data_IF_870368087595
#
_entry.id   IF_870368087595
#
_cell.length_a   1.000
_cell.length_b   1.000
_cell.length_c   1.000
_cell.angle_alpha   90.00
_cell.angle_beta   90.00
_cell.angle_gamma   90.00
#
_symmetry.space_group_name_H-M   'P 1'
#
loop_
_entity.id
_entity.type
_entity.pdbx_description
1 polymer ?
#
# COMPACT_ATOMS: atom_id res chain seq x y z
N UNK A 1 -5.29 2.50 -23.89
CA UNK A 1 -4.06 3.04 -23.71
C UNK A 1 -2.88 3.73 -24.75
N UNK A 2 -3.77 4.33 -26.01
CA UNK A 2 -3.40 5.30 -26.78
C UNK A 2 -3.62 6.90 -26.27
N UNK A 3 -4.36 7.11 -25.40
CA UNK A 3 -4.32 8.68 -24.51
C UNK A 3 -3.61 8.75 -23.39
N UNK A 4 -2.43 7.71 -22.95
CA UNK A 4 -1.24 7.67 -22.24
C UNK A 4 -0.10 7.83 -22.64
N UNK A 5 0.55 9.24 -22.48
CA UNK A 5 1.82 9.28 -23.16
C UNK A 5 3.17 8.88 -22.67
N UNK A 6 2.59 8.47 -21.44
CA UNK A 6 3.77 7.73 -20.18
C UNK A 6 3.40 7.13 -18.96
N UNK A 7 4.18 6.09 -18.64
CA UNK A 7 3.37 5.44 -17.51
C UNK A 7 5.08 5.45 -16.47
N UNK A 8 4.72 5.73 -15.27
CA UNK A 8 5.47 5.65 -14.51
C UNK A 8 5.32 4.96 -13.10
N UNK A 9 6.08 4.30 -12.32
CA UNK A 9 6.24 3.61 -11.50
C UNK A 9 7.33 3.05 -10.42
N UNK A 10 7.14 2.65 -9.23
CA UNK A 10 7.79 2.47 -8.21
C UNK A 10 7.89 0.68 -8.36
N UNK A 11 9.18 0.62 -7.95
CA UNK A 11 10.01 -0.77 -7.72
C UNK A 11 9.57 -1.61 -6.48
N UNK A 12 9.30 -0.31 -5.48
CA UNK A 12 9.52 -0.47 -3.90
C UNK A 12 8.61 -1.34 -3.63
N UNK A 13 7.56 -1.04 -4.01
CA UNK A 13 5.92 -2.13 -3.56
C UNK A 13 5.81 -3.38 -3.83
N UNK A 14 5.22 -3.80 -4.85
CA UNK A 14 4.67 -4.71 -5.54
C UNK A 14 5.84 -5.30 -6.02
N UNK A 15 7.09 -4.97 -6.04
CA UNK A 15 8.20 -5.46 -6.86
C UNK A 15 9.24 -5.83 -5.49
N UNK A 16 8.91 -5.77 -4.97
CA UNK A 16 10.22 -5.71 -3.28
C UNK A 16 11.52 -5.21 -3.84
N UNK A 17 11.69 -4.07 -4.93
CA UNK A 17 13.49 -3.91 -4.98
C UNK A 17 13.06 -2.20 -4.99
N UNK A 18 14.31 -1.71 -5.59
CA UNK A 18 14.31 -0.56 -5.26
C UNK A 18 13.79 0.81 -6.26
N UNK A 19 13.82 2.09 -6.44
CA UNK A 19 13.39 3.01 -7.54
C UNK A 19 12.43 2.87 -8.65
N UNK A 20 12.68 3.05 -9.86
CA UNK A 20 11.42 3.41 -10.22
C UNK A 20 12.07 3.43 -11.80
N UNK A 21 10.72 2.91 -12.74
CA UNK A 21 10.85 3.06 -14.44
C UNK A 21 9.75 4.08 -14.95
N UNK A 22 9.91 4.42 -16.18
CA UNK A 22 9.25 5.23 -17.11
C UNK A 22 9.09 4.51 -18.52
N UNK A 23 8.05 4.24 -18.94
CA UNK A 23 7.45 3.52 -20.19
C UNK A 23 6.81 4.40 -20.81
N UNK A 24 7.33 4.82 -21.90
CA UNK A 24 6.87 6.04 -23.17
C UNK A 24 7.05 5.82 -24.67
N UNK A 25 6.72 6.68 -25.11
CA UNK A 25 7.80 6.82 -26.98
C UNK A 25 9.25 7.01 -26.81
N UNK A 26 9.65 6.28 -27.67
CA UNK A 26 10.96 6.19 -27.70
C UNK A 26 12.29 7.75 -27.44
N UNK A 27 11.45 8.61 -28.27
CA UNK A 27 11.44 9.87 -27.74
C UNK A 27 11.60 10.65 -26.86
N UNK A 28 10.41 10.28 -25.85
CA UNK A 28 10.13 10.52 -24.61
C UNK A 28 11.18 10.47 -23.68
N UNK A 29 11.57 8.96 -23.44
CA UNK A 29 12.40 8.01 -22.69
C UNK A 29 13.59 8.65 -22.84
N UNK A 30 13.97 8.95 -24.25
CA UNK A 30 15.23 9.01 -25.14
C UNK A 30 15.40 10.92 -24.23
N UNK A 31 14.69 11.25 -24.49
CA UNK A 31 14.94 12.74 -23.96
C UNK A 31 15.40 12.66 -23.14
N UNK A 32 14.00 11.92 -21.38
CA UNK A 32 14.69 12.48 -20.10
C UNK A 32 15.67 11.43 -19.72
N UNK A 33 16.33 10.13 -20.62
CA UNK A 33 17.35 9.49 -20.18
C UNK A 33 18.67 10.72 -20.53
N UNK A 34 18.91 11.64 -21.37
CA UNK A 34 19.75 12.51 -21.93
C UNK A 34 19.77 13.78 -21.10
N UNK A 35 18.22 14.10 -20.49
CA UNK A 35 18.35 15.78 -20.04
C UNK A 35 17.81 15.52 -18.43
N UNK A 36 17.37 14.34 -18.07
CA UNK A 36 16.65 14.05 -17.04
C UNK A 36 18.15 14.53 -15.90
N UNK A 37 18.51 15.03 -14.64
CA UNK A 37 19.40 15.63 -14.05
C UNK A 37 20.11 14.45 -12.87
N UNK A 38 18.48 14.16 -12.45
CA UNK A 38 18.41 12.55 -11.23
C UNK A 38 19.17 10.87 -12.09
N UNK A 39 18.98 11.56 -13.06
CA UNK A 39 19.17 10.13 -14.12
C UNK A 39 20.61 9.98 -14.43
N UNK A 40 21.20 11.10 -15.13
CA UNK A 40 22.60 11.52 -15.87
C UNK A 40 23.58 11.54 -14.36
N UNK A 41 23.10 12.07 -13.07
CA UNK A 41 23.82 12.42 -12.25
C UNK A 41 23.58 11.68 -10.95
N UNK A 42 23.15 10.99 -11.34
CA UNK A 42 22.78 9.64 -9.61
C UNK A 42 23.56 8.16 -10.31
N UNK A 43 23.97 6.95 -8.86
CA UNK A 43 24.14 6.12 -9.49
C UNK A 43 23.03 4.74 -9.50
N UNK A 44 23.27 4.12 -11.02
CA UNK A 44 22.43 3.02 -11.37
C UNK A 44 21.81 2.19 -9.87
N UNK A 45 20.76 1.63 -10.26
CA UNK A 45 20.54 0.65 -9.49
C UNK A 45 21.28 -0.92 -9.13
N UNK A 46 21.51 -1.48 -8.20
CA UNK A 46 22.45 -2.14 -8.08
C UNK A 46 21.90 -3.56 -9.10
N UNK A 47 23.23 -4.26 -9.57
CA UNK A 47 22.50 -5.43 -10.14
C UNK A 47 21.69 -6.27 -9.82
N UNK A 48 22.00 -6.96 -8.26
CA UNK A 48 21.66 -7.54 -7.65
C UNK A 48 19.59 -6.82 -7.35
N UNK A 49 19.29 -6.29 -7.86
CA UNK A 49 18.29 -5.67 -7.25
C UNK A 49 17.35 -5.29 -8.57
N UNK A 50 18.26 -4.83 -9.66
CA UNK A 50 17.42 -4.73 -10.96
C UNK A 50 17.28 -6.26 -11.10
N UNK A 51 18.26 -7.47 -11.23
CA UNK A 51 17.71 -8.92 -11.20
C UNK A 51 16.24 -9.38 -10.37
N UNK A 52 16.34 -8.78 -9.64
CA UNK A 52 14.80 -9.01 -8.57
C UNK A 52 13.93 -8.41 -8.73
N UNK A 53 13.90 -6.80 -9.47
CA UNK A 53 12.37 -6.89 -10.04
C UNK A 53 12.03 -6.61 -11.35
N UNK A 54 13.06 -7.98 -12.35
CA UNK A 54 12.93 -8.27 -13.56
C UNK A 54 12.41 -9.40 -13.28
N UNK A 55 12.82 -10.49 -12.28
CA UNK A 55 12.26 -11.75 -11.78
C UNK A 55 10.49 -11.35 -11.12
N UNK A 56 10.74 -10.31 -10.61
CA UNK A 56 9.40 -9.90 -10.23
C UNK A 56 8.35 -9.73 -10.69
N UNK A 57 8.71 -8.99 -12.13
CA UNK A 57 8.18 -8.58 -13.13
C UNK A 57 7.79 -9.79 -13.82
N UNK A 58 8.36 -10.91 -14.34
CA UNK A 58 8.67 -11.87 -14.74
C UNK A 58 6.94 -13.19 -14.44
N UNK A 59 7.22 -13.17 -12.79
CA UNK A 59 6.33 -14.15 -12.35
C UNK A 59 5.05 -13.38 -12.72
N UNK A 60 5.09 -12.17 -12.31
CA UNK A 60 3.93 -11.40 -12.54
C UNK A 60 2.67 -11.51 -13.76
N UNK A 61 3.76 -11.29 -15.02
CA UNK A 61 3.71 -11.84 -16.48
C UNK A 61 2.96 -13.22 -16.71
N UNK A 62 3.67 -14.38 -15.77
CA UNK A 62 3.47 -15.51 -16.02
C UNK A 62 2.51 -16.37 -15.19
N UNK A 63 2.09 -15.46 -14.08
CA UNK A 63 1.27 -15.73 -13.40
C UNK A 63 0.30 -14.91 -12.88
N UNK A 64 -0.56 -14.61 -13.72
CA UNK A 64 -1.72 -13.05 -13.68
C UNK A 64 -2.83 -13.39 -13.02
N UNK A 65 -3.05 -15.01 -12.41
CA UNK A 65 -3.89 -15.12 -11.33
C UNK A 65 -3.56 -14.78 -9.89
N UNK A 66 -2.46 -14.23 -10.02
CA UNK A 66 -1.63 -13.92 -8.37
C UNK A 66 -2.55 -12.42 -8.11
N UNK A 67 -2.30 -11.31 -8.94
CA UNK A 67 -2.97 -9.93 -9.17
C UNK A 67 -4.73 -10.35 -8.82
N UNK A 68 -5.44 -11.05 -9.26
CA UNK A 68 -6.72 -11.58 -9.01
C UNK A 68 -7.21 -11.97 -7.92
N UNK A 69 -6.33 -12.80 -7.15
CA UNK A 69 -6.10 -13.50 -5.79
C UNK A 69 -6.17 -12.19 -5.24
N UNK A 70 -5.17 -11.69 -5.17
CA UNK A 70 -5.18 -10.40 -4.39
C UNK A 70 -5.85 -9.38 -4.41
N UNK A 71 -6.82 -8.77 -5.58
CA UNK A 71 -8.16 -8.19 -5.65
C UNK A 71 -9.34 -8.79 -5.30
N UNK A 72 -9.24 -10.26 -5.26
CA UNK A 72 -10.59 -10.88 -4.66
C UNK A 72 -10.11 -10.66 -3.04
N UNK A 73 -8.91 -11.21 -2.21
CA UNK A 73 -8.80 -11.14 -1.04
C UNK A 73 -9.34 -9.47 -0.42
N UNK A 74 -8.85 -8.55 -0.91
CA UNK A 74 -8.99 -7.27 -1.06
C UNK A 74 -10.75 -6.94 -0.85
N UNK A 75 -11.34 -7.00 -1.70
CA UNK A 75 -12.45 -7.08 -1.69
C UNK A 75 -13.30 -7.69 -0.31
N UNK A 76 -13.07 -9.01 -0.35
CA UNK A 76 -13.33 -9.78 0.91
C UNK A 76 -13.29 -9.25 2.44
N UNK A 77 -11.54 -9.01 2.44
CA UNK A 77 -11.42 -8.49 3.48
C UNK A 77 -11.71 -7.17 4.19
N UNK A 78 -11.76 -6.26 2.92
CA UNK A 78 -12.69 -5.07 3.14
C UNK A 78 -14.48 -5.32 4.06
N UNK A 79 -14.89 -5.84 3.50
CA UNK A 79 -16.65 -6.15 3.88
C UNK A 79 -16.32 -6.99 5.31
N UNK A 80 -14.87 -7.78 5.53
CA UNK A 80 -14.73 -8.17 6.55
C UNK A 80 -14.49 -7.17 7.91
N UNK A 81 -13.47 -6.51 7.57
CA UNK A 81 -13.15 -5.31 8.44
C UNK A 81 -14.36 -4.10 8.33
N UNK A 82 -15.32 -3.85 6.96
CA UNK A 82 -16.70 -3.09 8.10
C UNK A 82 -17.31 -3.28 8.10
N UNK A 83 -17.41 -4.97 8.65
CA UNK A 83 -18.41 -5.28 9.52
C UNK A 83 -18.08 -5.28 11.05
N UNK A 84 -16.53 -6.06 11.20
CA UNK A 84 -15.80 -5.60 13.17
C UNK A 84 -15.69 -4.45 13.22
N UNK A 85 -15.62 -3.15 12.35
CA UNK A 85 -15.45 -1.84 12.62
C UNK A 85 -17.04 -1.43 12.77
N UNK A 86 -18.31 -2.08 12.98
CA UNK A 86 -19.26 -1.68 12.66
C UNK A 86 -19.51 -1.42 14.26
N UNK A 87 -20.42 -0.29 14.44
CA UNK A 87 -20.79 0.59 15.74
C UNK A 87 -19.77 0.86 16.33
N UNK A 88 -18.43 1.09 16.29
CA UNK A 88 -17.00 1.73 16.54
C UNK A 88 -17.12 3.16 15.89
N UNK A 89 -16.28 4.14 16.10
CA UNK A 89 -15.76 5.38 15.95
C UNK A 89 -15.37 5.13 14.33
N UNK A 90 -14.63 3.78 14.73
CA UNK A 90 -13.49 4.07 13.62
C UNK A 90 -14.21 3.60 11.89
N UNK A 91 -14.00 4.53 10.79
CA UNK A 91 -14.28 3.89 9.74
C UNK A 91 -13.75 3.72 8.63
N UNK A 92 -13.56 2.34 7.87
CA UNK A 92 -12.42 2.16 7.04
C UNK A 92 -12.92 2.52 5.16
N UNK A 93 -12.27 3.33 4.53
CA UNK A 93 -12.35 3.81 3.45
C UNK A 93 -11.09 3.32 2.29
N UNK A 94 -11.57 2.83 1.25
CA UNK A 94 -10.69 2.73 -0.17
C UNK A 94 -11.54 1.84 -1.29
N UNK A 95 -11.32 2.08 -2.23
CA UNK A 95 -11.50 1.30 -3.26
C UNK A 95 -11.20 -0.39 -3.14
N UNK A 96 -12.74 -1.19 -3.27
CA UNK A 96 -12.95 -2.26 -2.98
C UNK A 96 -11.78 -3.36 -3.37
N UNK A 97 -11.12 -3.04 -4.91
CA UNK A 97 -10.47 -3.96 -5.58
C UNK A 97 -8.42 -3.55 -5.63
N UNK A 98 -8.75 -1.98 -4.47
CA UNK A 98 -7.38 -2.06 -4.05
C UNK A 98 -6.99 -3.02 -2.84
N UNK A 99 -5.60 -2.95 -2.99
CA UNK A 99 -5.01 -3.92 -1.34
C UNK A 99 -4.51 -2.74 -0.49
N UNK A 100 -5.12 -1.57 -0.91
CA UNK A 100 -4.83 -0.82 0.43
C UNK A 100 -5.81 -0.28 0.77
N UNK A 101 -5.84 -0.07 2.16
CA UNK A 101 -7.41 -0.01 3.09
C UNK A 101 -6.40 1.05 3.90
N UNK A 102 -7.45 2.12 4.28
CA UNK A 102 -7.24 2.93 5.42
C UNK A 102 -8.14 2.93 6.55
N UNK A 103 -8.30 3.30 7.82
CA UNK A 103 -8.99 3.04 8.71
C UNK A 103 -8.92 4.60 9.35
N UNK A 104 -9.62 4.83 9.36
CA UNK A 104 -9.67 6.36 10.26
C UNK A 104 -10.55 6.58 11.59
N UNK A 105 -10.11 7.09 12.32
CA UNK A 105 -11.22 8.14 13.42
C UNK A 105 -12.22 8.98 13.54
N UNK A 106 -13.66 8.59 13.61
CA UNK A 106 -14.72 9.31 13.31
C UNK A 106 -15.04 10.02 14.69
N UNK A 107 -13.89 11.17 15.07
CA UNK A 107 -14.20 12.03 16.76
C UNK A 107 -12.92 12.83 16.41
N UNK A 108 -12.98 13.68 17.63
CA UNK A 108 -12.01 14.55 18.25
C UNK A 108 -10.94 13.47 18.74
N UNK A 109 -9.38 13.95 18.81
CA UNK A 109 -8.13 13.56 18.62
C UNK A 109 -8.09 12.03 18.11
N UNK A 110 -8.10 12.17 16.79
CA UNK A 110 -8.19 11.09 16.04
C UNK A 110 -6.50 10.27 15.78
N UNK A 111 -5.21 11.35 15.80
CA UNK A 111 -4.44 10.64 16.06
C UNK A 111 -3.88 10.22 17.59
N UNK A 112 -5.13 10.82 18.17
CA UNK A 112 -4.30 9.73 19.83
C UNK A 112 -5.32 8.45 19.89
N UNK A 113 -6.34 8.23 19.32
CA UNK A 113 -7.58 7.32 19.12
C UNK A 113 -6.56 6.26 18.36
N UNK A 114 -6.48 6.73 16.91
CA UNK A 114 -5.46 5.52 16.03
C UNK A 114 -4.12 5.30 17.10
N UNK A 115 -3.58 5.44 17.78
CA UNK A 115 -2.05 5.25 18.31
C UNK A 115 -2.83 4.10 19.50
N UNK A 116 -4.00 4.18 20.02
CA UNK A 116 -4.44 3.60 20.87
C UNK A 116 -4.93 2.43 20.45
N UNK A 117 -5.58 2.28 19.15
CA UNK A 117 -5.39 1.49 18.68
C UNK A 117 -4.59 0.51 18.12
N UNK A 118 -3.35 1.09 17.22
CA UNK A 118 -2.22 0.25 17.29
C UNK A 118 -2.10 -0.99 18.12
N UNK A 119 -1.60 0.46 19.82
CA UNK A 119 -1.01 0.20 21.08
C UNK A 119 -1.91 -1.46 21.45
N UNK A 120 -3.34 -1.19 21.54
CA UNK A 120 -4.27 -2.06 22.16
C UNK A 120 -3.99 -3.78 20.80
N UNK A 121 -3.46 -3.84 19.47
CA UNK A 121 -3.58 -4.39 18.99
C UNK A 121 -2.39 -5.24 18.93
N UNK A 122 -1.30 -4.52 19.33
CA UNK A 122 0.14 -5.08 19.31
C UNK A 122 0.06 -5.76 20.73
N UNK A 123 -0.32 -5.33 22.05
CA UNK A 123 0.07 -6.11 23.34
C UNK A 123 -0.86 -7.08 23.41
N UNK A 124 -2.50 -6.98 22.89
CA UNK A 124 -3.08 -7.83 23.03
C UNK A 124 -3.41 -9.24 22.00
N UNK A 125 -2.85 -9.07 20.77
CA UNK A 125 -3.05 -9.73 19.50
C UNK A 125 -1.36 -10.26 18.86
N UNK A 126 -0.45 -9.05 19.52
CA UNK A 126 0.88 -9.26 18.55
C UNK A 126 0.99 -8.95 17.53
N UNK A 127 0.38 -8.42 16.77
CA UNK A 127 0.16 -7.89 15.68
C UNK A 127 0.51 -6.20 15.57
N UNK A 128 1.54 -6.05 14.22
CA UNK A 128 1.93 -4.79 14.36
C UNK A 128 1.06 -4.12 13.13
N UNK A 129 0.44 -3.01 13.53
CA UNK A 129 -0.05 -1.85 12.46
C UNK A 129 0.65 -0.75 12.31
N UNK A 130 0.35 0.27 11.73
CA UNK A 130 1.07 1.30 11.46
C UNK A 130 0.10 2.84 11.32
N UNK A 131 0.41 3.77 11.67
CA UNK A 131 -0.29 5.01 11.17
C UNK A 131 0.34 5.27 10.11
N UNK A 132 -0.38 5.88 9.01
CA UNK A 132 0.08 6.66 7.77
C UNK A 132 0.28 8.20 8.21
N UNK A 133 2.00 7.91 8.37
CA UNK A 133 2.71 9.19 9.21
C UNK A 133 2.51 9.94 7.94
N UNK A 134 2.65 11.70 7.96
CA UNK A 134 2.71 12.81 6.78
C UNK A 134 3.57 13.90 7.99
N UNK A 135 4.24 14.50 6.93
CA UNK A 135 5.14 15.75 7.58
C UNK A 135 3.87 17.12 7.47
N UNK A 136 3.59 17.24 8.93
CA UNK A 136 2.24 18.40 8.37
C UNK A 136 2.68 19.22 8.15
N UNK A 137 3.98 20.09 8.75
CA UNK A 137 4.44 21.16 8.79
C UNK A 137 5.05 21.73 7.28
N UNK A 138 5.40 20.55 5.93
CA UNK A 138 5.65 20.88 5.03
C UNK A 138 4.68 20.43 3.93
N UNK A 139 3.30 20.21 4.68
CA UNK A 139 2.57 19.39 3.38
C UNK A 139 1.17 20.38 3.52
N UNK A 140 1.82 20.73 1.97
CA UNK A 140 0.82 21.67 1.25
C UNK A 140 -0.83 21.19 1.51
N UNK A 141 -1.03 20.38 1.68
CA UNK A 141 -2.49 19.69 1.71
C UNK A 141 -2.39 18.53 2.92
N UNK A 142 -3.01 19.19 3.74
CA UNK A 142 -3.10 18.08 5.45
C UNK A 142 -3.97 16.74 4.95
N UNK A 143 -3.33 15.72 4.92
CA UNK A 143 -3.84 14.08 5.27
C UNK A 143 -4.35 14.15 6.57
N UNK A 144 -5.53 13.38 6.06
CA UNK A 144 -6.33 12.80 7.16
C UNK A 144 -5.40 11.66 8.51
N UNK A 145 -4.65 12.07 8.87
CA UNK A 145 -4.22 10.50 9.95
C UNK A 145 -5.41 9.20 9.86
N UNK A 146 -4.53 8.42 9.69
CA UNK A 146 -5.09 6.77 9.67
C UNK A 146 -4.31 5.74 9.82
N UNK A 147 -4.76 4.50 9.68
CA UNK A 147 -4.11 3.46 9.85
C UNK A 147 -3.90 2.64 8.69
N UNK A 148 -3.02 2.23 8.17
CA UNK A 148 -2.76 1.57 6.42
C UNK A 148 -2.46 0.24 6.84
N UNK A 149 -4.07 -0.54 6.26
CA UNK A 149 -4.38 -1.79 6.04
C UNK A 149 -4.20 -2.30 4.95
N UNK A 150 -3.03 -3.67 4.42
CA UNK A 150 -2.37 -3.89 3.12
C UNK A 150 -2.82 -5.33 3.03
N UNK A 151 -3.12 -5.82 1.95
CA UNK A 151 -3.87 -7.24 1.44
C UNK A 151 -2.70 -7.15 0.33
N UNK A 152 -1.86 -8.79 0.92
CA UNK A 152 -0.99 -9.56 0.14
C UNK A 152 -1.23 -10.95 -0.07
N UNK A 153 -0.50 -11.10 -1.22
CA UNK A 153 -0.59 -12.54 -2.57
C UNK A 153 -0.51 -13.80 -0.86
N UNK A 154 -0.05 -13.60 -0.39
CA UNK A 154 0.65 -14.68 0.87
C UNK A 154 -0.23 -14.50 2.19
N UNK A 155 -1.08 -14.20 2.49
CA UNK A 155 -1.91 -13.94 3.60
C UNK A 155 -2.39 -14.94 3.51
N UNK A 156 -2.75 -15.42 4.64
CA UNK A 156 -3.64 -16.89 4.50
C UNK A 156 -5.16 -15.98 5.45
N UNK A 157 -5.80 -16.90 4.58
CA UNK A 157 -7.68 -16.63 5.22
C UNK A 157 -7.96 -16.23 6.56
N UNK A 158 -7.03 -17.19 7.62
CA UNK A 158 -6.93 -17.54 9.16
C UNK A 158 -6.31 -16.20 9.49
N UNK A 159 -4.89 -16.03 8.77
CA UNK A 159 -4.07 -14.50 8.90
C UNK A 159 -5.29 -13.25 9.05
N UNK A 160 -6.14 -13.35 7.78
CA UNK A 160 -6.90 -12.14 7.65
C UNK A 160 -7.76 -12.00 8.53
N UNK A 161 -8.48 -13.35 9.30
CA UNK A 161 -9.57 -13.49 10.22
C UNK A 161 -8.99 -13.26 11.42
N UNK A 162 -7.81 -13.77 12.14
CA UNK A 162 -7.07 -12.65 13.03
C UNK A 162 -6.62 -11.43 12.85
N UNK A 163 -6.37 -11.45 11.54
CA UNK A 163 -6.07 -9.31 12.25
C UNK A 163 -7.42 -8.91 12.01
N UNK A 164 -8.50 -9.02 11.23
CA UNK A 164 -9.69 -8.36 11.28
C UNK A 164 -10.60 -8.46 12.83
N UNK A 165 -10.55 -9.80 13.72
CA UNK A 165 -11.00 -10.07 14.77
C UNK A 165 -9.91 -9.17 15.84
N UNK A 166 -8.88 -9.10 15.87
CA UNK A 166 -7.78 -8.31 17.07
C UNK A 166 -8.46 -6.98 16.58
N UNK A 167 -8.34 -6.32 15.16
CA UNK A 167 -8.70 -4.73 14.93
C UNK A 167 -10.19 -4.73 15.57
N UNK A 168 -11.37 -5.36 14.99
CA UNK A 168 -12.70 -5.42 15.93
C UNK A 168 -12.43 -5.21 16.75
N UNK A 169 -12.06 -6.06 18.07
CA UNK A 169 -11.70 -6.31 19.02
C UNK A 169 -11.23 -4.78 20.24
N UNK A 170 -10.34 -4.26 19.52
CA UNK A 170 -9.83 -2.80 19.80
C UNK A 170 -10.29 -1.81 19.26
N UNK A 171 -11.98 -1.98 19.00
CA UNK A 171 -12.08 -0.85 17.91
C UNK A 171 -13.35 -0.05 18.92
N UNK A 172 -13.80 -1.50 19.38
CA UNK A 172 -15.26 -1.28 20.57
C UNK A 172 -14.53 -1.35 22.23
#
# INVERSE_FOLDING_TARGET
MEDVDMVMASLENALASTGGFCVGRSYVVGHQRLSGLGYCFSASLPPLLATAASEAIAIIDEEPDRVQKVTKMSIEGQKKLENALKGSKFVLQGCPESPMKHIYYDGNDEEKNLDKLVDTVFNDSHLLLTRARYLDKDEMFKVRPSIRVMFQYDLTDAEIDRAVEAIGSAAH
#
